data_IF_607621897323
#
_entry.id   IF_607621897323
#
_cell.length_a   1.000
_cell.length_b   1.000
_cell.length_c   1.000
_cell.angle_alpha   90.00
_cell.angle_beta   90.00
_cell.angle_gamma   90.00
#
_symmetry.space_group_name_H-M   'P 1'
#
loop_
_entity.id
_entity.type
_entity.pdbx_description
1 polymer ?
#
# COMPACT_ATOMS: atom_id res chain seq x y z
N UNK A 1 -4.39 7.52 18.07
CA UNK A 1 -3.29 7.22 16.42
C UNK A 1 -4.09 6.85 15.47
N UNK A 2 -3.86 7.46 14.31
CA UNK A 2 -5.07 7.32 12.89
C UNK A 2 -4.18 6.07 11.70
N UNK A 3 -4.63 5.28 11.63
CA UNK A 3 -4.01 4.05 11.12
C UNK A 3 -4.63 3.73 9.59
N UNK A 4 -4.22 3.83 8.47
CA UNK A 4 -4.27 3.79 7.37
C UNK A 4 -4.16 2.29 6.92
N UNK A 5 -4.46 1.28 7.07
CA UNK A 5 -4.23 -0.05 6.52
C UNK A 5 -4.67 0.27 4.98
N UNK A 6 -3.82 -0.59 3.94
CA UNK A 6 -4.02 -0.82 2.79
C UNK A 6 -4.09 -1.97 1.86
N UNK A 7 -5.01 -3.13 1.40
CA UNK A 7 -4.85 -4.57 0.90
C UNK A 7 -4.88 -4.17 -0.20
N UNK A 8 -4.17 -4.71 -1.37
CA UNK A 8 -3.92 -4.70 -2.70
C UNK A 8 -3.07 -6.16 -3.28
N UNK A 9 -3.89 -6.37 -3.88
CA UNK A 9 -3.25 -7.31 -5.25
C UNK A 9 -2.06 -6.68 -6.21
N UNK A 10 -1.76 -5.49 -5.84
CA UNK A 10 -0.21 -4.80 -6.46
C UNK A 10 -0.46 -3.78 -7.39
N UNK A 11 -0.02 -3.34 -8.57
CA UNK A 11 0.36 -2.26 -9.39
C UNK A 11 -0.67 -1.56 -9.64
N UNK A 12 -0.70 -0.24 -9.90
CA UNK A 12 -1.85 0.38 -10.29
C UNK A 12 -2.22 0.40 -11.28
N UNK A 13 -3.26 -0.12 -11.98
CA UNK A 13 -4.14 -0.43 -13.62
C UNK A 13 -5.25 0.69 -13.92
N UNK A 14 -5.29 1.12 -14.97
CA UNK A 14 -6.37 1.45 -15.49
C UNK A 14 -6.12 1.57 -17.03
N UNK A 15 -7.21 0.83 -18.34
CA UNK A 15 -6.75 0.73 -19.53
C UNK A 15 -7.18 1.83 -20.08
N UNK A 16 -8.01 2.78 -19.72
CA UNK A 16 -8.56 3.76 -20.26
C UNK A 16 -7.43 5.06 -20.24
N UNK A 17 -6.64 5.17 -18.68
CA UNK A 17 -5.67 5.97 -18.71
C UNK A 17 -4.70 5.83 -18.95
N UNK A 18 -4.48 4.67 -19.59
CA UNK A 18 -2.98 4.02 -19.89
C UNK A 18 -3.37 4.47 -21.01
N UNK A 19 -3.91 4.68 -22.04
CA UNK A 19 -4.49 4.38 -23.30
C UNK A 19 -4.30 5.87 -24.11
N UNK A 20 -3.81 6.71 -23.23
CA UNK A 20 -3.69 8.15 -23.61
C UNK A 20 -2.93 8.81 -22.78
N UNK A 21 -2.42 8.52 -21.83
CA UNK A 21 -1.30 9.09 -20.93
C UNK A 21 -0.16 8.22 -21.24
N UNK A 22 1.21 8.51 -20.94
CA UNK A 22 2.66 7.70 -20.52
C UNK A 22 2.10 6.81 -19.46
N UNK A 23 3.16 5.62 -19.88
CA UNK A 23 2.58 4.23 -19.00
C UNK A 23 2.99 4.37 -17.70
N UNK A 24 3.49 5.21 -17.27
CA UNK A 24 4.13 5.34 -15.94
C UNK A 24 3.26 6.17 -14.81
N UNK A 25 2.35 6.85 -15.63
CA UNK A 25 1.22 8.02 -14.85
C UNK A 25 0.79 7.66 -14.06
N UNK A 26 -0.02 6.28 -13.51
CA UNK A 26 -0.57 5.57 -12.55
C UNK A 26 0.83 5.22 -11.30
N UNK A 27 1.85 4.45 -11.45
CA UNK A 27 2.78 4.34 -11.07
C UNK A 27 3.61 5.47 -10.00
N UNK A 28 3.95 6.42 -10.99
CA UNK A 28 4.38 7.70 -10.03
C UNK A 28 3.65 8.48 -9.47
N UNK A 29 1.84 8.52 -10.26
CA UNK A 29 0.94 9.08 -8.88
C UNK A 29 1.02 8.58 -7.49
N UNK A 30 0.62 7.21 -7.83
CA UNK A 30 0.96 6.59 -6.52
C UNK A 30 1.75 6.68 -5.24
N UNK A 31 3.03 6.41 -6.13
CA UNK A 31 4.59 7.25 -5.21
C UNK A 31 3.95 8.67 -4.27
N UNK A 32 3.88 9.23 -5.74
CA UNK A 32 3.59 11.02 -4.97
C UNK A 32 2.38 10.93 -4.05
N UNK A 33 1.35 10.15 -3.96
CA UNK A 33 0.21 10.28 -3.17
C UNK A 33 0.41 9.67 -1.56
N UNK A 34 1.22 8.63 -1.70
CA UNK A 34 1.65 7.85 -0.77
C UNK A 34 2.84 8.68 0.18
N UNK A 35 3.94 8.91 -0.64
CA UNK A 35 5.06 10.04 -0.12
C UNK A 35 4.28 10.63 0.24
N UNK A 36 3.04 12.27 0.34
CA UNK A 36 2.88 13.03 0.70
C UNK A 36 1.65 12.56 2.13
N UNK A 37 1.21 11.71 1.89
CA UNK A 37 0.59 11.23 3.18
C UNK A 37 1.92 10.97 4.23
N UNK A 38 2.34 10.27 3.96
CA UNK A 38 3.89 9.72 4.94
C UNK A 38 4.49 11.08 5.63
N UNK A 39 5.18 11.56 4.73
CA UNK A 39 5.45 13.22 5.14
C UNK A 39 4.76 14.18 5.86
N UNK A 40 3.11 14.05 5.47
CA UNK A 40 2.19 14.84 6.90
C UNK A 40 2.30 14.08 7.91
N UNK A 41 2.93 13.06 8.04
CA UNK A 41 2.75 12.56 9.70
C UNK A 41 1.80 12.02 10.13
N UNK A 42 0.41 12.34 9.84
CA UNK A 42 -0.66 12.97 10.60
C UNK A 42 -1.61 11.40 10.65
N UNK A 43 -1.07 10.32 9.97
CA UNK A 43 -1.93 8.93 9.77
C UNK A 43 -0.57 8.01 9.80
N UNK A 44 -0.45 6.82 10.13
CA UNK A 44 0.72 5.75 9.74
C UNK A 44 -0.27 5.15 9.20
N UNK A 45 0.81 4.80 7.82
CA UNK A 45 0.39 4.12 6.04
C UNK A 45 1.15 3.00 6.46
N UNK A 46 0.34 1.54 5.73
CA UNK A 46 0.58 0.17 6.21
C UNK A 46 -0.08 -0.37 4.65
N UNK A 47 0.94 -0.57 4.14
CA UNK A 47 0.42 -1.82 3.08
C UNK A 47 0.89 -3.33 3.48
N UNK A 48 -0.55 -4.11 2.51
CA UNK A 48 -0.29 -5.55 2.63
C UNK A 48 -0.44 -5.74 1.20
N UNK A 49 0.23 -6.27 0.68
CA UNK A 49 0.41 -7.46 -0.89
C UNK A 49 -0.26 -8.45 -0.73
N UNK A 50 -1.03 -8.80 -1.53
CA UNK A 50 -1.79 -10.58 -1.39
C UNK A 50 -0.92 -11.20 -2.78
N UNK A 51 0.09 -12.05 -2.62
CA UNK A 51 0.60 -12.56 -3.84
C UNK A 51 1.22 -11.63 -4.59
N UNK A 52 1.87 -10.32 -3.99
CA UNK A 52 2.60 -9.49 -4.40
C UNK A 52 3.20 -7.84 -3.66
N UNK A 53 4.09 -7.81 -4.52
CA UNK A 53 5.32 -7.20 -3.52
C UNK A 53 4.50 -5.77 -3.41
N UNK A 54 4.25 -5.09 -2.52
CA UNK A 54 4.15 -3.40 -2.61
C UNK A 54 4.96 -2.57 -1.83
N UNK A 55 6.25 -3.05 -1.88
CA UNK A 55 6.97 -2.01 -0.83
C UNK A 55 7.80 -0.93 -1.89
N UNK A 56 7.79 -0.96 -3.03
CA UNK A 56 7.89 -0.18 -4.27
C UNK A 56 6.83 1.32 -4.02
N UNK A 57 5.86 0.88 -3.29
CA UNK A 57 5.16 2.12 -3.36
C UNK A 57 4.90 2.83 -1.60
N UNK A 58 4.92 1.83 -1.10
CA UNK A 58 4.64 1.80 0.34
C UNK A 58 5.53 1.32 0.95
N UNK A 59 6.60 2.69 2.14
CA UNK A 59 7.40 2.39 2.89
C UNK A 59 7.72 1.33 4.03
N UNK A 60 6.34 1.42 4.61
CA UNK A 60 5.78 -0.14 5.70
C UNK A 60 4.96 -0.84 4.70
N UNK A 61 5.55 -1.88 4.14
CA UNK A 61 4.82 -3.21 3.62
C UNK A 61 5.01 -4.24 3.74
N UNK A 62 4.04 -5.37 3.91
CA UNK A 62 4.24 -6.80 4.22
C UNK A 62 3.37 -7.58 2.79
N UNK A 63 3.92 -8.78 2.29
CA UNK A 63 3.61 -9.68 1.38
C UNK A 63 2.74 -10.87 2.00
N UNK A 64 1.63 -11.17 1.41
CA UNK A 64 1.13 -12.05 2.04
C UNK A 64 1.08 -13.68 0.68
N UNK A 65 0.43 -14.69 1.25
CA UNK A 65 0.92 -15.26 0.44
C UNK A 65 -0.61 -15.67 -0.09
N UNK A 66 -1.54 -15.78 0.61
CA UNK A 66 -3.04 -15.73 0.44
C UNK A 66 -3.66 -14.48 1.25
N UNK A 67 -5.22 -14.73 0.78
CA UNK A 67 -5.57 -13.80 2.10
C UNK A 67 -6.51 -14.97 3.51
N UNK A 68 -5.89 -15.57 3.54
CA UNK A 68 -5.87 -16.50 4.85
C UNK A 68 -5.41 -16.15 6.18
N UNK A 69 -3.95 -15.81 5.60
CA UNK A 69 -2.71 -15.33 6.68
C UNK A 69 -2.74 -13.61 6.67
N UNK A 70 -3.97 -12.99 6.44
CA UNK A 70 -4.05 -11.80 6.34
C UNK A 70 -4.41 -11.09 8.09
N UNK A 71 -5.45 -11.93 8.33
CA UNK A 71 -5.88 -11.91 10.03
C UNK A 71 -4.73 -11.50 11.31
N UNK A 72 -3.86 -12.35 10.65
CA UNK A 72 -2.41 -12.99 11.59
C UNK A 72 -1.83 -10.91 11.62
N UNK A 73 -1.47 -11.10 9.96
CA UNK A 73 -0.73 -9.78 9.49
C UNK A 73 -1.43 -8.81 10.35
N UNK A 74 -2.34 -8.40 10.31
CA UNK A 74 -3.13 -7.37 10.98
C UNK A 74 -2.39 -7.26 12.20
N UNK A 75 -3.06 -8.70 13.24
CA UNK A 75 -3.33 -7.77 14.27
C UNK A 75 -1.58 -8.22 14.98
N UNK A 76 -0.59 -8.60 14.48
CA UNK A 76 0.87 -8.64 14.56
C UNK A 76 1.60 -7.12 14.26
N UNK A 77 0.69 -6.81 13.39
CA UNK A 77 1.36 -5.16 13.08
C UNK A 77 0.27 -3.80 13.75
N UNK A 78 -0.65 -4.49 13.83
CA UNK A 78 -1.71 -3.11 15.11
C UNK A 78 -1.02 -3.31 16.16
N UNK A 79 -0.37 -4.56 16.82
CA UNK A 79 0.05 -4.76 18.23
C UNK A 79 1.20 -3.78 18.01
N UNK A 80 2.22 -3.84 17.05
CA UNK A 80 3.16 -2.95 17.18
C UNK A 80 3.18 -1.48 16.84
N UNK A 81 1.81 -0.88 16.08
CA UNK A 81 1.44 0.70 16.08
C UNK A 81 1.45 0.80 17.38
N UNK A 82 0.46 0.31 18.09
CA UNK A 82 -0.47 0.40 19.23
C UNK A 82 0.79 0.57 20.45
N UNK A 83 1.75 -0.29 20.54
CA UNK A 83 2.40 -0.11 21.93
C UNK A 83 3.78 1.01 21.24
#
# INVERSE_FOLDING_TARGET
>A
KKILIVISDGAPVDDSTLSTNTPDILDNHLKDIVNQIQKKNKVQLLAIGIGHDVSKYYSNAFIIEDVDSLGDVIIENLSKMLS
#
